data_IF_385722086399
#
_entry.id   IF_385722086399
#
_cell.length_a   1.000
_cell.length_b   1.000
_cell.length_c   1.000
_cell.angle_alpha   90.00
_cell.angle_beta   90.00
_cell.angle_gamma   90.00
#
_symmetry.space_group_name_H-M   'P 1'
#
loop_
_entity.id
_entity.type
_entity.pdbx_description
1 polymer ?
#
# COMPACT_ATOMS: atom_id res chain seq x y z
N UNK A 1 22.43 -0.76 9.69
CA UNK A 1 22.08 -1.10 10.85
C UNK A 1 21.91 -3.02 10.84
N UNK A 2 21.86 -3.96 11.74
CA UNK A 2 22.17 -5.33 11.67
C UNK A 2 20.40 -5.86 11.85
N UNK A 3 20.42 -6.64 11.18
CA UNK A 3 19.09 -7.26 11.48
C UNK A 3 18.10 -7.91 12.49
N UNK A 4 19.03 -7.58 13.37
CA UNK A 4 18.29 -8.07 14.82
C UNK A 4 17.49 -6.18 15.47
N UNK A 5 18.50 -5.62 14.83
CA UNK A 5 18.35 -3.75 15.28
C UNK A 5 16.48 -4.00 14.36
N UNK A 6 16.64 -4.27 13.22
CA UNK A 6 15.79 -3.87 12.22
C UNK A 6 14.11 -4.44 12.91
N UNK A 7 14.48 -5.96 13.20
CA UNK A 7 12.86 -6.75 13.73
C UNK A 7 13.17 -6.18 15.74
N UNK A 8 13.76 -5.91 16.06
CA UNK A 8 13.50 -5.07 17.69
C UNK A 8 12.58 -3.49 17.29
N UNK A 9 13.36 -3.15 16.00
CA UNK A 9 12.46 -2.18 15.73
C UNK A 9 10.92 -2.12 15.46
N UNK A 10 11.19 -2.88 14.41
CA UNK A 10 9.71 -3.23 14.12
C UNK A 10 8.67 -3.75 14.57
N UNK A 11 9.17 -4.42 15.97
CA UNK A 11 7.96 -5.07 16.82
C UNK A 11 7.87 -3.82 17.77
N UNK A 12 8.77 -2.79 18.11
CA UNK A 12 8.42 -2.52 19.34
C UNK A 12 7.64 -0.94 18.59
N UNK A 13 8.02 -0.30 17.43
CA UNK A 13 7.07 0.72 17.29
C UNK A 13 5.56 -0.10 16.73
N UNK A 14 5.16 -1.06 16.60
CA UNK A 14 4.39 -2.12 15.94
C UNK A 14 3.17 -2.58 17.54
N UNK A 15 3.72 -2.75 18.38
CA UNK A 15 3.54 -2.85 19.76
C UNK A 15 3.10 -1.76 20.97
N UNK A 16 3.74 -0.60 20.55
CA UNK A 16 3.82 0.51 21.28
C UNK A 16 2.56 1.58 20.51
N UNK A 17 2.27 1.06 19.36
CA UNK A 17 1.29 1.98 18.47
C UNK A 17 -0.56 1.41 18.46
N UNK A 18 -0.43 0.31 19.36
CA UNK A 18 -1.92 -0.09 19.03
C UNK A 18 -3.19 0.44 18.58
N UNK A 19 -3.05 1.58 19.08
CA UNK A 19 -4.17 3.01 19.32
C UNK A 19 -4.26 3.28 17.38
N UNK A 20 -2.98 3.86 17.05
CA UNK A 20 -3.30 4.04 15.77
C UNK A 20 -2.99 3.00 14.61
N UNK A 21 -2.28 1.85 14.87
CA UNK A 21 -2.76 0.59 14.12
C UNK A 21 -4.73 0.48 13.98
N UNK A 22 -5.37 0.42 14.59
CA UNK A 22 -6.90 0.60 15.24
C UNK A 22 -7.46 1.59 14.36
N UNK A 23 -7.02 3.01 14.26
CA UNK A 23 -7.09 4.41 13.74
C UNK A 23 -7.22 3.92 12.26
N UNK A 24 -5.67 3.26 11.97
CA UNK A 24 -5.53 3.67 10.54
C UNK A 24 -6.81 2.60 9.98
N UNK A 25 -6.66 1.47 10.86
CA UNK A 25 -7.88 -0.03 10.25
C UNK A 25 -9.21 1.08 9.82
N UNK A 26 -9.56 1.47 10.76
CA UNK A 26 -11.21 2.09 10.38
C UNK A 26 -10.73 3.42 8.96
N UNK A 27 -9.56 4.12 9.03
CA UNK A 27 -9.77 4.85 7.95
C UNK A 27 -9.36 3.91 6.52
N UNK A 28 -8.78 2.54 6.69
CA UNK A 28 -8.83 1.92 5.65
C UNK A 28 -9.82 1.26 5.01
N UNK A 29 -10.92 0.53 5.82
CA UNK A 29 -12.50 -0.11 6.05
C UNK A 29 -13.33 1.29 5.21
N UNK A 30 -12.88 2.66 6.16
CA UNK A 30 -13.56 3.92 5.63
C UNK A 30 -13.40 4.00 3.72
N UNK A 31 -11.63 3.61 3.35
CA UNK A 31 -11.23 3.88 1.87
C UNK A 31 -11.99 3.08 1.30
N UNK A 32 -11.87 1.81 1.22
CA UNK A 32 -12.19 0.66 0.59
C UNK A 32 -14.20 0.61 0.57
N UNK A 33 -14.84 0.97 1.56
CA UNK A 33 -16.13 1.03 1.62
C UNK A 33 -16.86 2.26 0.51
N UNK A 34 -16.25 3.50 0.33
CA UNK A 34 -16.13 4.41 0.02
C UNK A 34 -15.85 3.91 -1.35
N UNK A 35 -15.03 2.83 -2.10
CA UNK A 35 -14.66 2.28 -3.56
C UNK A 35 -15.70 1.66 -3.72
N UNK A 36 -16.35 1.12 -2.85
CA UNK A 36 -16.83 0.25 -3.23
C UNK A 36 -18.56 0.26 -3.30
N UNK A 37 -18.86 1.63 -2.73
CA UNK A 37 -20.45 1.62 -2.93
C UNK A 37 -20.73 3.81 -2.53
N UNK A 38 -19.73 3.76 -2.89
CA UNK A 38 -20.20 5.76 -3.28
C UNK A 38 -19.67 5.63 -4.87
N UNK A 39 -21.34 5.90 -5.18
CA UNK A 39 -21.32 6.29 -6.70
C UNK A 39 -20.84 7.52 -7.01
N UNK A 40 -20.19 8.26 -6.14
CA UNK A 40 -19.70 9.63 -6.14
C UNK A 40 -17.74 9.91 -6.23
N UNK A 41 -17.77 10.04 -7.88
CA UNK A 41 -16.27 9.79 -8.05
C UNK A 41 -15.39 11.11 -7.46
N UNK A 42 -15.96 11.91 -6.84
CA UNK A 42 -15.38 13.23 -6.29
C UNK A 42 -14.92 12.70 -4.79
N UNK A 43 -16.05 12.13 -4.09
CA UNK A 43 -15.24 11.68 -2.76
C UNK A 43 -14.30 10.53 -3.06
N UNK A 44 -15.01 9.35 -3.77
CA UNK A 44 -13.99 8.36 -3.76
C UNK A 44 -12.35 8.82 -4.20
N UNK A 45 -11.62 9.91 -4.94
CA UNK A 45 -10.28 10.08 -4.92
C UNK A 45 -10.14 11.06 -3.91
N UNK A 46 -10.85 11.69 -3.08
CA UNK A 46 -10.48 12.74 -2.47
C UNK A 46 -10.33 11.59 -0.57
N UNK A 47 -10.77 10.96 -0.51
CA UNK A 47 -11.15 10.01 0.76
C UNK A 47 -9.60 9.09 0.39
N UNK A 48 -9.79 8.14 -0.84
CA UNK A 48 -8.81 7.68 -1.20
C UNK A 48 -6.96 7.45 -1.56
N UNK A 49 -7.51 8.62 -1.81
CA UNK A 49 -5.81 9.94 -1.74
C UNK A 49 -5.59 10.29 -0.75
N UNK A 50 -6.27 10.75 0.08
CA UNK A 50 -6.24 11.29 1.44
C UNK A 50 -5.83 10.30 2.43
N UNK A 51 -6.52 8.75 2.37
CA UNK A 51 -5.89 7.60 3.08
C UNK A 51 -4.86 7.20 3.07
N UNK A 52 -4.39 7.05 2.01
CA UNK A 52 -3.04 6.92 1.02
C UNK A 52 -2.14 7.84 1.81
N UNK A 53 -2.26 8.80 1.36
CA UNK A 53 -1.18 9.96 2.13
C UNK A 53 -1.00 9.85 3.80
N UNK A 54 -2.20 9.25 4.68
CA UNK A 54 -2.18 9.35 5.81
C UNK A 54 -1.20 8.00 6.13
N UNK A 55 -1.21 6.45 5.15
CA UNK A 55 -0.65 6.05 5.77
C UNK A 55 0.54 5.85 5.18
N UNK A 56 1.52 6.80 4.19
CA UNK A 56 2.62 6.85 4.18
C UNK A 56 3.25 7.94 5.12
N UNK A 57 2.37 9.17 5.39
CA UNK A 57 2.64 10.22 6.41
C UNK A 57 3.18 9.16 7.74
N UNK A 58 1.98 8.68 8.28
CA UNK A 58 2.01 7.63 9.64
C UNK A 58 3.47 6.92 9.51
N UNK A 59 3.52 5.70 8.72
CA UNK A 59 4.90 5.18 8.48
C UNK A 59 6.29 6.41 8.65
N UNK A 60 6.18 7.42 7.68
CA UNK A 60 7.45 8.39 7.71
C UNK A 60 7.80 8.62 9.22
N UNK A 61 6.32 9.46 10.09
CA UNK A 61 6.50 10.20 11.10
C UNK A 61 6.95 8.96 12.45
N UNK A 62 6.59 7.55 12.52
CA UNK A 62 7.01 6.65 13.16
C UNK A 62 8.04 6.54 12.55
N UNK A 63 8.99 6.37 11.91
CA UNK A 63 10.32 5.99 11.33
C UNK A 63 11.04 7.31 12.07
N UNK A 64 10.88 8.61 11.84
CA UNK A 64 11.38 9.38 12.73
C UNK A 64 11.46 9.56 14.63
N UNK A 65 10.54 8.89 14.81
CA UNK A 65 10.16 8.59 16.31
C UNK A 65 11.14 8.15 16.60
N UNK A 66 11.42 6.98 16.40
CA UNK A 66 12.18 5.54 16.70
C UNK A 66 13.36 5.28 15.85
N UNK A 67 13.67 6.20 15.09
CA UNK A 67 15.26 6.42 14.79
C UNK A 67 15.67 6.05 13.23
N UNK A 68 14.94 5.39 12.52
CA UNK A 68 14.90 5.09 11.13
C UNK A 68 14.95 5.88 10.21
N UNK A 69 16.21 6.52 9.73
CA UNK A 69 16.40 7.48 8.87
C UNK A 69 15.98 6.80 7.33
N UNK A 70 15.98 5.40 6.89
CA UNK A 70 15.67 4.87 6.01
C UNK A 70 14.21 4.82 5.48
N UNK A 71 13.68 4.40 6.66
CA UNK A 71 12.30 4.14 6.09
C UNK A 71 11.41 5.57 6.80
N UNK A 72 12.03 6.54 6.68
CA UNK A 72 11.79 8.16 7.00
C UNK A 72 11.99 8.43 5.62
N UNK A 73 13.00 8.43 5.22
CA UNK A 73 13.29 9.27 3.50
C UNK A 73 12.37 8.27 2.58
N UNK A 74 12.34 7.13 2.85
CA UNK A 74 11.37 6.32 1.68
C UNK A 74 9.72 6.36 1.44
N UNK A 75 9.43 6.89 2.78
CA UNK A 75 7.78 6.94 3.26
C UNK A 75 7.72 8.53 3.02
N UNK A 76 8.72 9.77 3.43
CA UNK A 76 8.13 10.76 3.35
C UNK A 76 8.44 11.08 1.57
N UNK A 77 9.13 10.39 0.90
CA UNK A 77 9.09 10.38 -0.08
C UNK A 77 7.84 10.01 -1.09
N UNK A 78 7.34 9.04 -0.93
CA UNK A 78 6.00 7.92 -1.10
C UNK A 78 4.85 9.22 -0.49
N UNK A 79 4.86 10.12 0.47
CA UNK A 79 3.97 11.08 1.25
C UNK A 79 3.78 12.41 -0.04
N UNK A 80 4.75 12.60 -0.58
CA UNK A 80 5.05 13.96 -1.15
C UNK A 80 4.34 13.64 -2.52
N UNK A 81 4.00 12.45 -3.00
CA UNK A 81 3.60 12.16 -4.72
C UNK A 81 2.23 11.82 -4.16
N UNK A 82 2.18 11.03 -2.98
CA UNK A 82 0.70 11.65 -2.28
C UNK A 82 -0.40 12.33 -2.47
N UNK A 83 0.71 13.61 -1.87
CA UNK A 83 0.01 15.11 -1.43
C UNK A 83 -0.13 15.31 -3.18
N UNK A 84 0.73 15.26 -3.90
CA UNK A 84 0.72 16.01 -5.23
C UNK A 84 -0.79 15.03 -6.23
N UNK A 85 -0.56 13.60 -5.95
CA UNK A 85 -1.76 13.51 -6.39
C UNK A 85 -3.20 13.56 -5.67
N UNK A 86 -3.29 14.06 -4.75
CA UNK A 86 -4.58 14.53 -3.29
C UNK A 86 -5.05 15.91 -3.93
N UNK A 87 -4.23 16.51 -4.50
CA UNK A 87 -3.94 18.42 -5.25
C UNK A 87 -4.68 18.19 -6.74
N UNK A 88 -3.67 17.27 -7.39
CA UNK A 88 -4.57 16.95 -8.89
C UNK A 88 -4.96 15.56 -9.38
N UNK A 89 -5.81 15.16 -8.39
CA UNK A 89 -5.81 13.63 -8.72
C UNK A 89 -6.48 13.59 -9.85
N UNK A 90 -5.41 12.27 -10.62
CA UNK A 90 -5.72 11.51 -11.90
C UNK A 90 -6.46 10.31 -11.49
N UNK A 91 -6.67 9.86 -10.09
CA UNK A 91 -7.25 8.32 -10.14
C UNK A 91 -8.51 8.48 -10.16
N UNK A 92 -9.03 7.13 -10.93
CA UNK A 92 -10.27 6.78 -11.23
C UNK A 92 -10.61 5.43 -10.49
N UNK A 93 -11.57 5.21 -9.75
CA UNK A 93 -11.94 3.96 -8.93
C UNK A 93 -13.11 3.41 -9.86
N UNK A 94 -12.58 1.77 -10.37
CA UNK A 94 -13.96 1.17 -11.31
C UNK A 94 -14.06 -0.09 -10.77
N UNK A 95 -15.05 -0.29 -9.85
CA UNK A 95 -15.55 -1.65 -9.01
C UNK A 95 -16.61 -2.07 -9.62
N UNK A 96 -17.49 -1.36 -10.20
CA UNK A 96 -18.62 -2.13 -10.93
C UNK A 96 -18.79 -3.11 -11.90
N UNK A 97 -17.64 -3.57 -12.68
CA UNK A 97 -17.03 -5.11 -12.44
C UNK A 97 -16.33 -5.44 -12.46
N UNK A 98 -16.22 -6.87 -11.23
CA UNK A 98 -15.33 -7.41 -10.50
C UNK A 98 -14.85 -8.16 -11.83
N UNK A 99 -13.40 -7.42 -12.28
CA UNK A 99 -12.57 -8.26 -13.45
C UNK A 99 -11.36 -8.99 -12.11
N UNK A 100 -10.86 -9.57 -13.02
CA UNK A 100 -9.59 -10.70 -11.96
C UNK A 100 -8.59 -9.64 -11.69
N UNK A 101 -8.28 -8.15 -12.30
CA UNK A 101 -7.22 -7.46 -11.32
C UNK A 101 -8.36 -6.76 -10.12
N UNK A 102 -9.67 -6.17 -9.92
CA UNK A 102 -10.54 -6.12 -8.25
C UNK A 102 -10.14 -7.14 -7.88
N UNK A 103 -10.27 -8.20 -8.51
CA UNK A 103 -10.01 -9.40 -7.15
C UNK A 103 -8.74 -9.49 -6.65
N UNK A 104 -7.52 -9.68 -7.78
CA UNK A 104 -6.17 -9.79 -7.45
C UNK A 104 -6.07 -8.50 -6.39
N UNK A 105 -6.75 -7.58 -6.62
CA UNK A 105 -6.24 -6.26 -6.11
C UNK A 105 -6.96 -6.07 -4.06
N UNK A 106 -8.19 -6.44 -4.29
CA UNK A 106 -8.69 -6.73 -2.92
C UNK A 106 -8.01 -8.16 -1.99
N UNK A 107 -8.11 -8.79 -2.46
CA UNK A 107 -7.08 -10.01 -2.13
C UNK A 107 -6.06 -9.28 -0.80
N UNK A 108 -5.14 -8.99 -2.06
CA UNK A 108 -3.80 -7.84 -1.15
C UNK A 108 -4.31 -7.08 -0.33
N UNK A 109 -5.16 -6.19 -0.90
CA UNK A 109 -5.40 -5.50 0.55
C UNK A 109 -5.90 -5.67 1.57
N UNK A 110 -6.65 -7.21 1.65
CA UNK A 110 -6.88 -7.98 2.77
C UNK A 110 -5.88 -8.85 3.63
N UNK A 111 -5.11 -9.10 2.75
CA UNK A 111 -3.71 -9.84 3.14
C UNK A 111 -2.86 -8.54 4.15
N UNK A 112 -3.02 -7.04 3.83
CA UNK A 112 -1.91 -6.34 4.09
C UNK A 112 -2.83 -5.94 5.51
N UNK A 113 -4.24 -5.84 5.32
CA UNK A 113 -5.14 -5.02 6.81
C UNK A 113 -4.83 -6.61 7.89
N UNK A 114 -4.60 -8.00 7.50
CA UNK A 114 -4.42 -9.28 8.26
C UNK A 114 -3.05 -9.60 8.33
N UNK A 115 -1.95 -8.69 8.35
CA UNK A 115 -0.51 -8.87 8.59
C UNK A 115 -0.29 -9.45 9.73
N UNK A 116 0.03 -10.47 10.43
CA UNK A 116 0.40 -10.94 11.52
C UNK A 116 1.76 -10.99 12.27
N UNK A 117 2.33 -10.33 11.14
CA UNK A 117 3.72 -9.89 12.10
C UNK A 117 4.23 -8.72 12.72
N UNK A 118 5.28 -8.65 13.42
CA UNK A 118 5.29 -7.60 14.27
C UNK A 118 4.79 -7.45 15.70
N UNK A 119 3.21 -8.05 15.91
CA UNK A 119 2.31 -7.34 16.51
C UNK A 119 1.99 -8.47 17.36
N UNK A 120 1.97 -8.63 19.08
CA UNK A 120 1.61 -9.50 19.71
C UNK A 120 0.15 -9.38 19.96
N UNK A 121 -0.74 -9.68 18.91
CA UNK A 121 -2.37 -9.83 19.67
C UNK A 121 -2.33 -11.20 18.93
N UNK A 122 -4.19 -11.75 19.06
CA UNK A 122 -4.38 -12.82 18.80
C UNK A 122 -4.59 -12.94 17.16
N UNK A 123 -5.42 -14.06 16.30
CA UNK A 123 -5.36 -13.70 15.26
C UNK A 123 -6.63 -13.29 14.51
N UNK A 124 -7.65 -13.15 15.29
CA UNK A 124 -9.02 -12.71 15.37
C UNK A 124 -8.98 -11.13 15.56
N UNK A 125 -7.56 -10.14 16.55
CA UNK A 125 -7.43 -8.89 16.84
C UNK A 125 -6.59 -8.59 16.08
N UNK A 126 -6.26 -9.39 14.96
CA UNK A 126 -4.97 -8.69 13.95
C UNK A 126 -6.00 -8.01 12.95
N UNK A 127 -6.94 -8.37 12.73
CA UNK A 127 -8.25 -7.18 12.07
C UNK A 127 -8.23 -5.86 12.27
N UNK A 128 -8.01 -5.79 13.29
CA UNK A 128 -8.23 -4.21 13.95
C UNK A 128 -6.88 -3.98 14.88
N UNK A 129 -5.65 -4.53 14.89
CA UNK A 129 -4.31 -4.22 15.17
C UNK A 129 -2.94 -4.72 14.30
N UNK A 130 -3.16 -4.91 13.54
CA UNK A 130 -2.54 -5.49 12.11
C UNK A 130 -1.32 -4.31 12.32
N UNK A 131 -0.04 -4.05 12.06
CA UNK A 131 0.70 -2.83 12.08
C UNK A 131 0.72 -2.17 10.61
N UNK A 132 -0.39 -2.20 9.66
CA UNK A 132 -0.59 -1.24 8.70
C UNK A 132 -0.11 0.39 8.92
N UNK A 133 0.10 1.00 8.16
CA UNK A 133 0.42 2.25 8.10
C UNK A 133 1.46 2.49 9.45
N UNK A 134 2.06 1.55 9.90
CA UNK A 134 3.01 1.93 11.16
C UNK A 134 4.64 1.52 10.42
N UNK A 135 4.27 -0.02 9.70
CA UNK A 135 5.59 -0.36 8.95
C UNK A 135 5.21 -0.56 8.14
N UNK A 136 6.72 -1.14 6.95
CA UNK A 136 6.76 -0.89 5.17
C UNK A 136 5.39 -1.22 4.55
N UNK A 137 5.70 -2.98 4.82
CA UNK A 137 5.24 -4.09 4.45
C UNK A 137 3.51 -4.00 4.06
N UNK A 138 2.61 -4.24 5.17
CA UNK A 138 1.73 -4.38 5.10
C UNK A 138 0.98 -2.98 4.54
N UNK A 139 2.23 -1.89 4.87
CA UNK A 139 1.53 -0.42 4.30
C UNK A 139 1.34 -0.38 2.92
N UNK A 140 2.40 -0.90 2.13
CA UNK A 140 2.91 -0.67 0.40
C UNK A 140 1.60 -1.95 0.13
N UNK A 141 1.97 -3.40 0.61
CA UNK A 141 1.02 -3.90 0.23
C UNK A 141 -0.97 -3.28 0.37
N UNK A 142 -1.11 -2.70 1.27
CA UNK A 142 -2.95 -2.14 1.25
C UNK A 142 -2.64 -1.35 0.28
N UNK A 143 -1.28 0.43 -0.09
CA UNK A 143 -1.27 1.39 -0.84
C UNK A 143 -1.33 1.18 -2.40
N UNK A 144 -0.79 -0.42 -2.42
CA UNK A 144 -0.40 -0.58 -3.89
C UNK A 144 -1.84 -1.29 -4.11
N UNK A 145 -2.27 -2.17 -2.82
CA UNK A 145 -3.44 -2.40 -3.64
C UNK A 145 -4.84 -1.48 -3.93
N UNK A 146 -4.27 -0.44 -3.53
CA UNK A 146 -6.14 0.54 -3.80
C UNK A 146 -5.40 1.40 -4.62
N UNK A 147 -4.00 1.72 -5.26
CA UNK A 147 -4.09 1.79 -6.40
C UNK A 147 -3.77 1.12 -7.89
N UNK A 148 -3.71 -0.33 -7.36
CA UNK A 148 -4.18 -1.45 -8.25
C UNK A 148 -5.96 -1.28 -8.91
N UNK A 149 -6.48 -0.93 -8.17
CA UNK A 149 -7.64 -0.81 -7.74
C UNK A 149 -8.40 0.83 -9.36
N UNK A 150 -7.58 1.64 -8.81
CA UNK A 150 -7.60 2.68 -9.96
C UNK A 150 -6.85 2.62 -11.21
N UNK A 151 -6.13 1.31 -10.99
CA UNK A 151 -5.59 1.08 -12.91
C UNK A 151 -7.07 0.76 -13.50
N UNK A 152 -6.69 1.12 -14.98
CA UNK A 152 -5.91 1.81 -15.89
C UNK A 152 -5.49 3.54 -15.57
N UNK A 153 -6.76 3.98 -15.06
CA UNK A 153 -6.42 5.27 -14.41
C UNK A 153 -5.79 5.72 -13.53
N UNK A 154 -5.06 5.40 -13.21
CA UNK A 154 -4.17 5.44 -12.20
C UNK A 154 -2.79 6.73 -12.12
N UNK A 155 -2.55 7.39 -11.18
CA UNK A 155 -1.19 8.21 -11.79
C UNK A 155 -0.42 7.41 -11.38
N UNK A 156 0.43 7.03 -12.93
CA UNK A 156 1.38 5.72 -13.02
C UNK A 156 2.82 6.41 -12.28
N UNK A 157 3.13 7.26 -11.93
CA UNK A 157 4.42 7.92 -11.60
C UNK A 157 4.28 7.25 -9.63
N UNK A 158 3.01 7.75 -9.26
CA UNK A 158 2.85 7.28 -7.86
C UNK A 158 2.47 5.88 -7.61
N UNK A 159 1.99 5.14 -8.70
CA UNK A 159 1.83 3.80 -8.81
C UNK A 159 3.21 3.04 -9.22
N UNK A 160 4.10 3.32 -10.01
CA UNK A 160 5.33 3.15 -10.53
C UNK A 160 6.43 2.80 -9.12
N UNK A 161 6.69 4.10 -8.53
CA UNK A 161 7.54 4.48 -7.14
C UNK A 161 6.44 3.28 -6.20
N UNK A 162 5.38 3.51 -5.48
CA UNK A 162 5.10 2.62 -5.21
C UNK A 162 5.38 0.79 -5.23
N UNK A 163 4.98 0.61 -6.34
CA UNK A 163 5.65 -1.00 -7.31
C UNK A 163 6.79 -1.60 -7.22
N UNK A 164 7.77 -0.28 -7.43
CA UNK A 164 9.31 -0.63 -6.88
C UNK A 164 9.53 -0.64 -5.77
N UNK A 165 9.14 0.62 -4.89
CA UNK A 165 9.07 0.09 -3.35
C UNK A 165 8.77 -0.81 -2.72
N UNK A 166 7.61 -1.22 -3.09
CA UNK A 166 6.88 -2.15 -2.58
C UNK A 166 8.09 -3.93 -3.18
N UNK A 167 8.13 -3.80 -4.10
CA UNK A 167 8.90 -4.71 -4.19
C UNK A 167 10.66 -4.99 -3.79
N UNK A 168 11.03 -4.18 -3.69
CA UNK A 168 12.33 -3.90 -2.63
C UNK A 168 12.09 -4.15 -1.34
N UNK A 169 11.15 -3.53 -1.05
CA UNK A 169 10.51 -4.24 0.48
C UNK A 169 10.15 -5.69 0.92
N UNK A 170 9.31 -6.10 -0.10
CA UNK A 170 9.27 -7.52 -0.44
C UNK A 170 10.14 -8.64 -0.09
N UNK A 171 11.02 -8.15 -0.86
CA UNK A 171 12.54 -8.94 -0.83
C UNK A 171 13.43 -8.64 0.57
N UNK A 172 13.88 -8.11 0.70
CA UNK A 172 14.22 -7.36 1.94
C UNK A 172 13.35 -7.84 3.02
N UNK A 173 12.26 -8.13 2.98
CA UNK A 173 11.51 -8.79 4.21
C UNK A 173 11.63 -10.56 4.11
N UNK A 174 11.51 -10.92 3.18
CA UNK A 174 11.12 -12.14 2.72
C UNK A 174 12.91 -13.18 2.47
N UNK A 175 13.94 -12.50 2.45
CA UNK A 175 14.98 -13.17 2.35
C UNK A 175 16.08 -12.49 3.28
N UNK A 176 15.65 -11.05 4.02
CA UNK A 176 16.58 -10.75 5.24
C UNK A 176 16.21 -10.61 6.56
N UNK A 177 14.83 -10.56 6.15
CA UNK A 177 14.10 -10.10 7.63
C UNK A 177 12.92 -11.96 7.74
N UNK A 178 13.45 -12.70 6.86
CA UNK A 178 12.59 -14.57 6.76
C UNK A 178 11.10 -14.58 7.47
N UNK A 179 10.37 -13.23 6.21
CA UNK A 179 9.02 -12.87 6.69
C UNK A 179 7.89 -13.33 5.82
N UNK A 180 7.55 -14.60 6.04
CA UNK A 180 7.25 -15.16 4.70
C UNK A 180 6.05 -14.44 3.94
N UNK A 181 5.13 -13.88 4.97
CA UNK A 181 4.02 -13.17 4.52
C UNK A 181 4.28 -12.16 3.40
N UNK A 182 5.56 -11.81 3.36
CA UNK A 182 6.14 -10.09 2.15
C UNK A 182 5.91 -11.40 1.19
N UNK A 183 6.33 -12.31 0.50
CA UNK A 183 6.10 -12.93 -0.77
C UNK A 183 4.69 -11.96 -1.26
N UNK A 184 3.62 -11.80 -0.37
CA UNK A 184 2.26 -11.46 -1.18
C UNK A 184 3.05 -10.02 -1.15
N UNK A 185 3.23 -9.27 -1.31
CA UNK A 185 4.28 -8.05 -1.40
C UNK A 185 5.02 -8.33 -2.89
N UNK A 186 5.60 -8.97 -2.55
CA UNK A 186 6.53 -9.41 -3.79
C UNK A 186 5.47 -9.97 -5.45
N UNK A 187 4.38 -10.64 -4.79
CA UNK A 187 3.64 -11.29 -5.87
C UNK A 187 2.77 -9.74 -5.94
N UNK A 188 2.23 -8.86 -5.63
CA UNK A 188 1.26 -8.18 -6.06
C UNK A 188 2.23 -6.73 -7.04
N UNK A 189 3.21 -6.45 -6.27
CA UNK A 189 4.49 -5.59 -7.22
C UNK A 189 4.64 -5.74 -8.11
N UNK A 190 5.04 -7.39 -8.07
CA UNK A 190 5.23 -8.10 -9.53
C UNK A 190 4.38 -7.91 -10.37
N UNK A 191 2.94 -8.01 -10.12
CA UNK A 191 2.18 -7.52 -10.32
C UNK A 191 1.51 -6.40 -11.47
N UNK A 192 1.90 -5.42 -10.40
CA UNK A 192 2.10 -4.20 -10.91
C UNK A 192 2.94 -3.66 -11.92
N UNK A 193 4.19 -4.19 -11.76
CA UNK A 193 5.03 -3.74 -12.48
C UNK A 193 5.44 -4.56 -13.80
N UNK A 194 3.99 -6.07 -13.82
CA UNK A 194 4.07 -6.54 -15.57
C UNK A 194 3.17 -5.96 -15.94
N UNK A 195 1.87 -5.20 -15.02
CA UNK A 195 1.17 -3.74 -15.96
C UNK A 195 1.85 -2.69 -16.81
N UNK A 196 2.71 -1.97 -15.57
CA UNK A 196 3.15 -1.24 -16.04
C UNK A 196 4.02 -0.97 -17.65
N UNK A 197 5.06 -2.02 -17.36
CA UNK A 197 5.42 -2.87 -18.70
C UNK A 197 4.80 -3.16 -19.63
N UNK A 198 3.51 -3.56 -19.60
CA UNK A 198 2.70 -3.80 -20.56
C UNK A 198 2.26 -2.02 -21.08
N UNK A 199 1.58 -1.13 -20.68
CA UNK A 199 1.34 -0.10 -20.69
C UNK A 199 2.39 0.80 -21.30
N UNK A 200 3.66 0.57 -21.03
CA UNK A 200 4.93 1.30 -21.80
C UNK A 200 4.99 0.57 -23.08
N UNK A 201 5.10 -0.58 -23.18
CA UNK A 201 4.93 -1.46 -24.67
C UNK A 201 3.63 -1.31 -26.19
N UNK A 202 2.85 -0.87 -25.32
CA UNK A 202 1.99 -0.38 -25.98
C UNK A 202 1.88 0.51 -26.56
N UNK A 203 2.42 1.89 -25.71
CA UNK A 203 2.70 3.08 -26.11
C UNK A 203 3.66 3.20 -27.51
N UNK A 204 4.79 2.46 -26.90
CA UNK A 204 5.77 2.58 -27.77
C UNK A 204 5.45 2.22 -29.16
N UNK A 205 4.34 1.10 -28.95
CA UNK A 205 3.50 0.32 -30.69
C UNK A 205 2.60 1.36 -31.08
N UNK A 206 2.28 2.34 -30.59
CA UNK A 206 0.97 3.42 -31.04
C UNK A 206 0.13 2.91 -30.89
N UNK A 207 -0.45 1.76 -30.12
CA UNK A 207 -1.71 1.09 -29.86
C UNK A 207 -2.44 1.74 -29.05
N UNK A 208 -3.50 2.27 -28.97
CA UNK A 208 -4.73 3.04 -28.22
C UNK A 208 -5.06 2.21 -27.50
N UNK A 209 -4.99 2.55 -25.73
CA UNK A 209 -4.78 2.10 -24.75
C UNK A 209 -6.15 1.18 -24.69
N UNK A 210 -6.11 0.10 -24.88
CA UNK A 210 -7.10 -1.30 -24.90
C UNK A 210 -6.83 -1.73 -23.61
N UNK A 211 -7.08 -1.47 -22.18
CA UNK A 211 -6.69 -2.73 -21.06
C UNK A 211 -7.33 -4.09 -20.68
N UNK A 212 -5.94 -4.77 -20.84
CA UNK A 212 -6.29 -6.03 -20.47
C UNK A 212 -5.92 -6.52 -19.19
N UNK A 213 -5.31 -5.83 -18.23
CA UNK A 213 -4.96 -6.46 -17.56
C UNK A 213 -5.78 -6.22 -15.81
#
# INVERSE_FOLDING_TARGET
MSEVNILNYLETVSNQNLWLNFSIHLLVIIAVSVILFSGKRNCQHRIVDGVILLLFTSVAVNAVVYGNPFHFITFAFLAIFAILELYKSKNEFYVLNLNVRCIVAITFVIIGFWYPEFVKTTPAALILFSPAGIIPCPTLLITLGMLTLAYPKVNMTQYTITALLGFCYGLIGVFKLNVSIDVALILLAGYALYCIGQSWLRRLKGKKNVYYC
#
